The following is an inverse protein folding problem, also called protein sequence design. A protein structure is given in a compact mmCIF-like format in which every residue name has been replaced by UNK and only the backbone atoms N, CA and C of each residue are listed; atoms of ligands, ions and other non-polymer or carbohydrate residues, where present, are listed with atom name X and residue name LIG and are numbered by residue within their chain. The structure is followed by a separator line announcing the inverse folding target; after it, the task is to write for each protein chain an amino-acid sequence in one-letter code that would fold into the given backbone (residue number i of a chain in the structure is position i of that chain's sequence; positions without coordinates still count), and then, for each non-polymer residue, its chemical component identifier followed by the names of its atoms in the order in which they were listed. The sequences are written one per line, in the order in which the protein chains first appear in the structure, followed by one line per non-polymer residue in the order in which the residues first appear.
data_IF_148539870524
#
_entry.id   IF_148539870524
#
_cell.length_a   1.000
_cell.length_b   1.000
_cell.length_c   1.000
_cell.angle_alpha   90.00
_cell.angle_beta   90.00
_cell.angle_gamma   90.00
#
_symmetry.space_group_name_H-M   'P 1'
#
loop_
_entity.id
_entity.type
_entity.pdbx_description
1 polymer ?
#
# COMPACT_ATOMS: atom_id res chain seq x y z
N UNK A 1 -27.71 84.05 -35.79
CA UNK A 1 -28.10 82.43 -36.14
C UNK A 1 -29.00 82.24 -36.99
N UNK A 2 -29.16 81.50 -38.03
CA UNK A 2 -30.57 80.86 -39.01
C UNK A 2 -31.05 79.91 -37.62
N UNK A 3 -32.59 79.89 -37.76
CA UNK A 3 -33.24 79.19 -36.66
C UNK A 3 -32.66 77.51 -37.25
N UNK A 4 -32.37 77.19 -38.15
CA UNK A 4 -31.56 75.61 -38.62
C UNK A 4 -30.53 75.60 -37.93
N UNK A 5 -29.98 76.29 -37.35
CA UNK A 5 -28.58 76.38 -37.01
C UNK A 5 -28.47 75.75 -35.32
N UNK A 6 -29.59 76.80 -35.29
CA UNK A 6 -29.46 76.77 -33.37
C UNK A 6 -30.59 75.44 -33.50
N UNK A 7 -31.07 74.88 -33.98
CA UNK A 7 -31.96 73.17 -33.90
C UNK A 7 -30.92 72.66 -33.94
N UNK A 8 -29.45 72.17 -34.87
CA UNK A 8 -28.81 71.34 -34.94
C UNK A 8 -27.50 71.49 -33.94
N UNK A 9 -27.17 72.48 -33.13
CA UNK A 9 -26.68 72.41 -32.41
C UNK A 9 -27.36 72.07 -31.03
N UNK A 10 -28.50 72.56 -30.70
CA UNK A 10 -29.35 72.15 -29.40
C UNK A 10 -29.46 70.25 -29.64
N UNK A 11 -30.09 70.02 -30.53
CA UNK A 11 -30.10 68.60 -30.71
C UNK A 11 -28.49 67.93 -30.56
N UNK A 12 -27.32 68.69 -31.25
CA UNK A 12 -26.14 67.55 -30.97
C UNK A 12 -25.30 67.54 -29.67
N UNK A 13 -25.77 69.02 -28.79
CA UNK A 13 -25.47 68.92 -27.28
C UNK A 13 -26.15 68.07 -26.52
N UNK A 14 -27.41 67.73 -27.05
CA UNK A 14 -28.63 67.33 -25.95
C UNK A 14 -28.21 65.38 -26.26
N UNK A 15 -27.75 65.08 -27.50
CA UNK A 15 -27.17 64.07 -28.05
C UNK A 15 -25.83 63.64 -27.26
N UNK A 16 -25.23 64.46 -27.11
CA UNK A 16 -23.87 64.07 -26.49
C UNK A 16 -23.55 63.86 -24.96
N UNK A 17 -24.78 64.82 -24.26
CA UNK A 17 -25.21 64.69 -23.16
C UNK A 17 -25.73 63.19 -22.75
N UNK A 18 -26.52 63.15 -23.59
CA UNK A 18 -27.31 61.74 -23.21
C UNK A 18 -26.42 60.48 -23.87
N UNK A 19 -25.20 60.59 -24.48
CA UNK A 19 -24.62 59.60 -24.83
C UNK A 19 -23.13 59.69 -23.37
N UNK A 20 -23.03 60.68 -22.76
CA UNK A 20 -22.38 61.11 -21.83
C UNK A 20 -22.97 60.17 -20.18
N UNK A 21 -24.09 60.97 -20.26
CA UNK A 21 -24.94 60.21 -19.63
C UNK A 21 -25.24 58.84 -19.35
N UNK A 22 -25.23 58.02 -20.66
CA UNK A 22 -25.71 56.69 -20.58
C UNK A 22 -24.20 56.09 -20.16
N UNK A 23 -22.91 56.98 -20.69
CA UNK A 23 -21.80 55.77 -20.51
C UNK A 23 -21.40 56.28 -19.06
N UNK A 24 -21.98 57.16 -18.27
CA UNK A 24 -21.38 57.07 -16.44
C UNK A 24 -22.65 56.27 -15.81
N UNK A 25 -24.02 56.08 -16.39
CA UNK A 25 -25.06 54.71 -15.50
C UNK A 25 -24.41 53.76 -16.35
N UNK A 26 -23.88 53.61 -17.47
CA UNK A 26 -23.16 52.02 -18.28
C UNK A 26 -21.99 51.60 -16.99
N UNK A 27 -21.04 52.80 -16.79
CA UNK A 27 -20.09 52.76 -15.64
C UNK A 27 -20.35 52.21 -14.22
N UNK A 28 -21.35 52.67 -13.76
CA UNK A 28 -21.43 53.04 -12.39
C UNK A 28 -22.62 51.93 -12.37
N UNK A 29 -23.54 51.46 -13.42
CA UNK A 29 -24.63 50.74 -13.22
C UNK A 29 -24.00 48.94 -13.56
N UNK A 30 -23.14 48.80 -14.11
CA UNK A 30 -22.38 47.84 -14.26
C UNK A 30 -21.90 47.55 -12.72
N UNK A 31 -22.61 45.67 -12.45
CA UNK A 31 -22.34 45.53 -11.30
C UNK A 31 -21.09 44.62 -11.29
N UNK A 32 -19.56 45.54 -10.04
CA UNK A 32 -18.58 45.96 -10.07
C UNK A 32 -17.99 44.28 -9.98
N UNK A 33 -16.94 43.28 -10.85
CA UNK A 33 -17.41 42.44 -11.45
C UNK A 33 -16.68 41.29 -10.01
N UNK A 34 -18.29 41.20 -9.82
CA UNK A 34 -18.35 40.03 -9.12
C UNK A 34 -17.93 38.86 -10.09
N UNK A 35 -16.02 38.79 -9.55
CA UNK A 35 -15.88 37.05 -10.01
C UNK A 35 -16.99 36.25 -9.09
N UNK A 36 -17.43 36.11 -10.32
CA UNK A 36 -18.02 34.29 -10.41
C UNK A 36 -16.66 33.37 -10.79
N UNK A 37 -16.10 33.60 -10.39
CA UNK A 37 -14.83 32.58 -9.86
C UNK A 37 -15.30 31.21 -9.70
N UNK A 38 -15.27 30.50 -10.86
CA UNK A 38 -15.66 28.95 -10.76
C UNK A 38 -14.76 28.38 -9.54
N UNK A 39 -14.84 27.81 -8.62
CA UNK A 39 -14.08 27.68 -7.66
C UNK A 39 -13.42 26.56 -8.24
N UNK A 40 -13.29 25.55 -8.75
CA UNK A 40 -12.47 25.01 -9.35
C UNK A 40 -11.06 25.66 -10.22
N UNK A 41 -11.75 26.94 -10.92
CA UNK A 41 -10.33 27.68 -11.60
C UNK A 41 -9.92 28.87 -10.85
N UNK A 42 -10.07 28.98 -9.85
CA UNK A 42 -9.33 30.12 -8.87
C UNK A 42 -8.07 29.60 -8.47
N UNK A 43 -7.07 30.69 -8.66
CA UNK A 43 -5.30 30.59 -8.29
C UNK A 43 -5.49 30.21 -6.69
N UNK A 44 -4.74 29.46 -6.60
CA UNK A 44 -4.60 28.82 -5.49
C UNK A 44 -4.20 30.05 -4.62
N UNK A 45 -4.11 29.94 -3.10
CA UNK A 45 -4.49 31.09 -2.31
C UNK A 45 -2.95 30.84 -1.84
N UNK A 46 -2.15 31.23 -1.95
CA UNK A 46 -0.60 30.87 -1.21
C UNK A 46 -0.88 30.65 0.32
N UNK A 47 -1.34 31.73 0.53
CA UNK A 47 -1.35 32.21 1.79
C UNK A 47 -1.94 31.10 2.80
N UNK A 48 -3.17 30.25 2.37
CA UNK A 48 -3.54 28.85 2.72
C UNK A 48 -2.58 27.80 2.97
N UNK A 49 -1.98 27.45 1.86
CA UNK A 49 -0.73 26.92 1.49
C UNK A 49 0.17 26.86 2.63
N UNK A 50 0.71 27.99 2.64
CA UNK A 50 1.67 28.68 3.65
C UNK A 50 1.48 28.34 5.18
N UNK A 51 0.04 28.83 6.21
CA UNK A 51 -0.36 28.43 6.97
C UNK A 51 -0.99 26.82 7.13
N UNK A 52 -1.30 25.91 6.00
CA UNK A 52 -1.56 24.74 6.39
C UNK A 52 0.16 23.95 6.61
N UNK A 53 0.75 24.63 5.60
CA UNK A 53 2.41 23.61 6.36
C UNK A 53 2.86 24.13 7.66
N UNK A 54 2.64 25.75 7.88
CA UNK A 54 3.24 26.15 9.24
C UNK A 54 2.44 25.45 10.47
N UNK A 55 1.17 24.28 10.06
CA UNK A 55 0.18 23.90 11.56
C UNK A 55 1.02 22.26 11.56
N UNK A 56 1.69 22.38 10.34
CA UNK A 56 2.35 20.64 10.52
C UNK A 56 3.25 20.19 11.45
N UNK A 57 3.01 19.72 12.30
CA UNK A 57 3.81 19.24 13.03
C UNK A 57 4.07 17.92 13.03
N UNK A 58 5.13 17.97 13.56
CA UNK A 58 6.58 16.81 13.69
C UNK A 58 6.48 16.27 14.85
N UNK A 59 6.15 16.85 16.20
CA UNK A 59 5.62 16.06 17.20
C UNK A 59 4.79 15.46 17.43
N UNK A 60 3.42 16.15 16.46
CA UNK A 60 2.13 15.52 16.39
C UNK A 60 2.11 14.31 15.43
N UNK A 61 2.72 14.15 14.57
CA UNK A 61 3.46 13.05 13.46
C UNK A 61 4.12 12.26 14.46
N UNK A 62 5.20 12.78 14.61
CA UNK A 62 5.62 11.49 16.09
C UNK A 62 4.91 10.78 17.15
N UNK A 63 3.90 11.55 17.71
CA UNK A 63 3.06 11.01 18.68
C UNK A 63 2.19 10.06 17.85
N UNK A 64 1.13 10.34 16.74
CA UNK A 64 0.21 9.76 15.92
C UNK A 64 1.14 8.37 15.63
N UNK A 65 2.27 8.05 15.29
CA UNK A 65 2.87 7.13 14.49
C UNK A 65 3.43 6.10 15.85
N UNK A 66 3.73 6.92 16.89
CA UNK A 66 3.64 5.84 18.43
C UNK A 66 2.30 5.19 18.95
N UNK A 67 1.13 5.81 18.71
CA UNK A 67 0.34 5.41 19.09
C UNK A 67 -0.52 4.28 17.93
N UNK A 68 -0.05 4.68 16.57
CA UNK A 68 -0.75 3.59 15.45
C UNK A 68 -0.19 2.36 15.86
N UNK A 69 1.71 2.62 15.84
CA UNK A 69 2.19 1.11 15.58
C UNK A 69 2.35 0.64 16.82
N UNK A 70 1.82 0.80 18.23
CA UNK A 70 1.78 0.30 19.26
C UNK A 70 1.31 -1.16 19.52
N UNK A 71 0.65 -1.96 18.37
CA UNK A 71 -0.21 -3.10 18.44
C UNK A 71 -0.68 -3.55 17.05
N UNK A 72 0.00 -5.22 16.93
CA UNK A 72 -0.33 -5.00 15.25
C UNK A 72 -1.63 -4.86 15.06
N UNK A 73 -2.03 -4.81 13.89
CA UNK A 73 -3.38 -4.12 13.45
C UNK A 73 -3.74 -4.86 11.82
N UNK A 74 -3.78 -5.89 11.88
CA UNK A 74 -3.71 -6.93 10.29
C UNK A 74 -5.30 -6.69 10.00
N UNK A 75 -5.20 -6.26 8.91
CA UNK A 75 -6.52 -6.47 8.06
C UNK A 75 -7.53 -6.76 8.57
N UNK A 76 -9.14 -6.73 9.25
CA UNK A 76 -10.01 -7.61 9.82
C UNK A 76 -9.76 -8.20 10.87
N UNK A 77 -8.35 -7.78 11.72
CA UNK A 77 -9.06 -8.01 13.29
C UNK A 77 -9.12 -7.15 13.81
N UNK A 78 -9.64 -7.40 15.13
CA UNK A 78 -9.88 -6.64 16.28
C UNK A 78 -9.63 -4.96 16.38
N UNK A 79 -7.90 -5.16 16.22
CA UNK A 79 -7.19 -4.48 16.30
C UNK A 79 -6.88 -3.16 15.21
N UNK A 80 -7.58 -3.58 14.30
CA UNK A 80 -7.41 -2.62 12.56
C UNK A 80 -8.67 -2.03 12.70
N UNK A 81 -9.86 -2.63 13.58
CA UNK A 81 -11.18 -2.20 13.74
C UNK A 81 -11.07 -0.27 14.72
N UNK A 82 -10.26 -1.02 16.20
CA UNK A 82 -9.96 0.24 16.84
C UNK A 82 -9.50 1.47 16.19
N UNK A 83 -8.59 0.75 15.17
CA UNK A 83 -7.37 2.15 14.58
C UNK A 83 -8.46 2.64 13.83
N UNK A 84 -9.64 2.31 12.89
CA UNK A 84 -10.30 2.80 12.13
C UNK A 84 -11.44 3.49 13.00
N UNK A 85 -11.72 3.00 13.80
CA UNK A 85 -12.83 3.83 14.85
C UNK A 85 -11.95 5.17 15.23
N UNK A 86 -10.96 4.89 15.71
CA UNK A 86 -9.83 6.43 16.32
C UNK A 86 -9.96 7.27 15.26
N UNK A 87 -9.20 7.13 14.07
CA UNK A 87 -8.96 7.56 13.08
C UNK A 87 -10.90 8.73 12.69
N UNK A 88 -11.60 7.87 12.79
CA UNK A 88 -12.94 8.58 12.65
C UNK A 88 -13.07 9.89 13.15
N UNK A 89 -12.80 8.87 14.77
CA UNK A 89 -13.29 10.49 16.10
C UNK A 89 -12.09 11.34 15.58
N UNK A 90 -11.29 10.87 15.34
CA UNK A 90 -9.95 11.93 15.55
C UNK A 90 -10.48 12.96 14.27
N UNK A 91 -10.65 12.56 13.24
CA UNK A 91 -11.60 13.49 11.69
C UNK A 91 -12.49 14.41 12.33
N UNK A 92 -13.48 13.89 12.77
CA UNK A 92 -14.42 14.45 13.54
C UNK A 92 -14.18 15.63 14.61
N UNK A 93 -13.18 15.24 14.99
CA UNK A 93 -12.79 16.32 16.41
C UNK A 93 -11.60 17.49 15.53
N UNK A 94 -11.01 17.09 14.99
CA UNK A 94 -10.89 18.04 13.96
C UNK A 94 -11.53 19.22 13.35
N UNK A 95 -12.42 18.72 13.24
CA UNK A 95 -13.53 19.45 12.42
C UNK A 95 -14.01 19.22 11.13
N UNK A 96 -13.85 17.97 10.84
CA UNK A 96 -14.55 17.61 9.48
C UNK A 96 -15.59 17.38 9.29
N UNK A 97 -16.63 17.73 8.47
CA UNK A 97 -18.26 17.74 8.82
C UNK A 97 -18.88 16.16 8.81
N UNK A 98 -17.85 15.50 8.05
CA UNK A 98 -18.38 13.77 8.47
C UNK A 98 -17.26 13.15 7.83
N UNK A 99 -17.06 12.40 8.44
CA UNK A 99 -16.20 10.87 8.38
C UNK A 99 -17.32 9.47 8.67
N UNK A 100 -17.11 8.77 8.16
CA UNK A 100 -18.06 7.25 8.34
C UNK A 100 -16.54 5.98 8.06
N UNK A 101 -17.35 4.77 8.22
CA UNK A 101 -16.63 3.90 8.06
C UNK A 101 -18.02 2.96 7.18
N UNK A 102 -17.04 2.53 6.68
CA UNK A 102 -17.95 1.81 5.25
C UNK A 102 -17.38 0.58 5.19
N UNK A 103 -17.83 -1.03 5.66
CA UNK A 103 -17.57 -2.07 5.51
C UNK A 103 -17.68 -2.76 4.39
N UNK A 104 -16.65 -3.84 3.86
CA UNK A 104 -16.71 -4.31 2.95
C UNK A 104 -16.22 -5.84 4.08
N UNK A 105 -17.03 -7.09 3.13
CA UNK A 105 -16.99 -8.69 3.33
C UNK A 105 -15.90 -9.19 2.75
N UNK A 106 -14.71 -8.99 2.62
CA UNK A 106 -14.06 -9.25 1.45
C UNK A 106 -13.35 -10.87 2.13
N UNK A 107 -12.50 -10.99 1.02
CA UNK A 107 -11.34 -12.52 1.30
C UNK A 107 -10.73 -12.12 1.68
N UNK A 108 -10.05 -12.51 3.33
CA UNK A 108 -8.74 -12.65 3.29
C UNK A 108 -8.28 -14.15 4.11
N UNK A 109 -7.10 -13.81 3.51
CA UNK A 109 -6.19 -15.01 4.06
C UNK A 109 -5.22 -14.91 5.18
N UNK A 110 -5.21 -15.54 6.33
CA UNK A 110 -4.70 -15.42 7.57
C UNK A 110 -3.97 -16.62 7.95
N UNK A 111 -2.75 -16.53 8.37
CA UNK A 111 -1.80 -18.23 8.18
C UNK A 111 -2.54 -18.41 9.67
N UNK A 112 -2.10 -19.92 9.83
CA UNK A 112 -2.65 -20.72 11.04
C UNK A 112 -1.71 -19.84 12.43
N UNK A 113 -2.46 -20.21 13.33
CA UNK A 113 -1.67 -19.86 14.45
C UNK A 113 -0.41 -20.89 14.78
N UNK A 114 0.69 -20.09 15.16
CA UNK A 114 2.23 -20.80 15.31
C UNK A 114 2.49 -21.32 16.91
N UNK A 115 1.20 -21.48 17.79
CA UNK A 115 1.12 -22.29 18.74
C UNK A 115 0.27 -23.41 18.67
N UNK A 116 -0.09 -23.57 17.71
CA UNK A 116 -0.63 -25.13 17.00
C UNK A 116 0.13 -25.20 16.03
N UNK A 117 1.84 -25.99 16.70
CA UNK A 117 2.58 -26.68 15.89
C UNK A 117 2.55 -27.88 14.60
N UNK A 118 1.14 -28.38 15.03
CA UNK A 118 0.69 -29.37 13.70
C UNK A 118 0.08 -28.48 12.85
N UNK A 119 -0.60 -27.20 12.72
CA UNK A 119 -0.90 -26.47 11.67
C UNK A 119 -0.06 -25.55 11.29
N UNK A 120 0.95 -24.96 12.02
CA UNK A 120 1.89 -24.02 11.90
C UNK A 120 2.84 -24.24 10.74
N UNK A 121 3.00 -23.00 9.89
CA UNK A 121 3.61 -23.15 8.14
C UNK A 121 5.00 -23.45 8.68
N UNK A 122 5.74 -24.52 8.40
CA UNK A 122 6.77 -25.01 8.39
C UNK A 122 7.63 -25.17 7.26
N UNK A 123 8.91 -24.90 7.21
CA UNK A 123 9.74 -25.87 5.97
C UNK A 123 10.84 -26.84 6.83
N UNK A 124 10.76 -28.25 6.50
CA UNK A 124 11.59 -29.33 7.40
C UNK A 124 12.62 -29.47 6.09
N UNK A 125 14.26 -29.87 6.63
CA UNK A 125 14.94 -30.67 5.58
C UNK A 125 14.96 -32.20 6.30
N UNK A 126 14.24 -33.27 5.56
CA UNK A 126 14.47 -34.72 6.17
C UNK A 126 15.03 -35.21 5.52
N UNK A 127 15.84 -36.43 6.32
CA UNK A 127 16.88 -37.06 5.98
C UNK A 127 16.30 -38.70 4.85
N UNK A 128 16.80 -38.80 3.57
CA UNK A 128 16.01 -39.51 2.57
C UNK A 128 16.37 -41.00 3.19
N UNK A 129 17.13 -41.14 3.92
CA UNK A 129 18.05 -42.52 4.12
C UNK A 129 17.07 -42.62 5.77
N UNK A 130 16.78 -42.35 6.66
CA UNK A 130 15.74 -42.69 7.35
C UNK A 130 14.67 -41.72 7.76
N UNK A 131 14.47 -40.98 6.96
CA UNK A 131 12.90 -39.96 7.52
C UNK A 131 13.15 -39.10 8.38
N UNK A 132 14.33 -38.80 9.17
CA UNK A 132 13.98 -37.79 10.14
C UNK A 132 14.38 -36.54 9.55
N UNK A 133 13.68 -35.37 10.22
CA UNK A 133 14.00 -34.06 10.47
C UNK A 133 14.98 -33.56 10.58
N UNK A 134 16.17 -33.27 9.77
CA UNK A 134 17.42 -32.87 10.07
C UNK A 134 17.52 -31.32 10.22
N UNK A 135 16.29 -30.52 9.86
CA UNK A 135 16.20 -29.20 9.97
C UNK A 135 14.61 -28.98 10.17
N UNK A 136 14.36 -28.14 10.77
CA UNK A 136 12.70 -27.28 10.74
C UNK A 136 13.26 -25.59 10.97
N UNK A 137 11.98 -25.07 10.18
CA UNK A 137 11.96 -23.62 9.72
C UNK A 137 11.30 -23.19 11.51
N UNK A 138 11.78 -22.01 12.12
CA UNK A 138 11.18 -21.27 13.22
C UNK A 138 9.86 -20.76 12.30
N UNK A 139 9.01 -21.31 13.55
CA UNK A 139 7.60 -20.85 13.12
C UNK A 139 6.99 -19.17 12.99
N UNK A 140 8.09 -18.66 13.78
CA UNK A 140 7.33 -17.33 14.23
C UNK A 140 9.16 -16.39 14.39
N UNK A 141 9.29 -15.13 13.87
CA UNK A 141 10.54 -14.33 13.98
C UNK A 141 10.77 -13.97 15.48
N UNK A 142 12.10 -14.16 15.89
CA UNK A 142 12.93 -13.71 16.76
C UNK A 142 12.97 -12.51 17.74
N UNK A 143 11.87 -12.38 18.78
CA UNK A 143 11.45 -11.09 19.32
C UNK A 143 13.13 -10.36 19.44
N UNK A 144 12.87 -8.88 19.50
CA UNK A 144 13.98 -7.79 19.62
C UNK A 144 13.69 -7.90 21.54
N UNK A 145 12.68 -7.42 21.67
CA UNK A 145 12.51 -7.24 23.43
C UNK A 145 11.11 -7.99 24.01
N UNK A 146 11.36 -8.14 25.29
CA UNK A 146 10.08 -7.89 26.80
C UNK A 146 8.84 -7.94 25.80
N UNK A 147 8.89 -6.63 25.26
CA UNK A 147 7.50 -5.83 25.00
C UNK A 147 7.02 -6.55 23.86
N UNK A 148 7.72 -6.93 22.63
CA UNK A 148 7.50 -7.62 21.22
C UNK A 148 7.13 -9.13 21.74
N UNK A 149 7.64 -9.41 22.63
CA UNK A 149 6.91 -11.17 23.20
C UNK A 149 5.63 -11.20 24.01
N UNK A 150 5.16 -9.93 24.25
CA UNK A 150 4.25 -9.93 24.55
C UNK A 150 3.04 -9.45 24.31
N UNK A 151 3.23 -9.50 22.71
CA UNK A 151 1.75 -9.26 21.65
C UNK A 151 1.50 -10.44 20.96
N UNK A 152 0.52 -11.37 21.56
CA UNK A 152 0.14 -12.29 20.61
C UNK A 152 -0.50 -12.69 19.44
N UNK A 153 -0.68 -11.14 18.96
CA UNK A 153 -1.72 -11.16 17.80
C UNK A 153 -0.29 -10.81 17.14
N UNK A 154 0.85 -10.96 16.98
CA UNK A 154 2.36 -10.65 15.27
C UNK A 154 1.55 -12.15 14.98
N UNK A 155 1.16 -12.28 13.54
CA UNK A 155 0.88 -13.08 12.37
C UNK A 155 2.16 -13.56 12.27
N UNK A 156 2.87 -14.97 12.36
CA UNK A 156 3.76 -15.58 11.83
C UNK A 156 4.19 -15.25 10.04
N UNK A 157 5.58 -15.31 9.62
CA UNK A 157 5.81 -15.39 8.59
C UNK A 157 4.65 -16.10 7.48
N UNK A 158 4.32 -15.69 6.73
CA UNK A 158 3.24 -16.13 5.58
C UNK A 158 3.24 -15.67 4.39
N UNK A 159 3.64 -16.08 2.88
CA UNK A 159 2.77 -15.47 1.82
C UNK A 159 1.04 -15.64 1.89
N UNK A 160 0.31 -14.43 1.46
CA UNK A 160 -1.37 -14.28 1.92
C UNK A 160 -1.22 -14.59 0.21
N UNK A 161 -2.57 -15.47 -0.10
CA UNK A 161 -3.35 -15.86 -1.08
C UNK A 161 -2.24 -17.23 -1.57
N UNK A 162 -1.29 -17.92 -0.97
CA UNK A 162 -0.75 -19.23 -0.86
C UNK A 162 -1.78 -20.25 -1.03
N UNK A 163 -1.59 -21.65 -1.68
CA UNK A 163 -2.40 -22.68 -1.37
C UNK A 163 -2.22 -23.69 -0.18
N UNK A 164 -2.78 -24.13 0.47
CA UNK A 164 -2.85 -25.28 1.36
C UNK A 164 -2.32 -26.28 1.11
N UNK A 165 -1.07 -26.84 1.52
CA UNK A 165 -0.99 -27.81 1.05
C UNK A 165 0.47 -28.56 2.12
N UNK A 166 0.68 -30.05 1.86
CA UNK A 166 1.95 -30.47 2.65
C UNK A 166 2.52 -31.23 1.44
N UNK A 167 3.56 -30.75 1.22
CA UNK A 167 4.78 -31.67 -0.33
C UNK A 167 5.84 -31.57 0.18
N UNK A 168 6.54 -32.76 -0.41
CA UNK A 168 8.13 -33.29 -0.24
C UNK A 168 8.46 -33.19 -1.79
N UNK A 169 9.49 -32.75 -1.60
CA UNK A 169 10.69 -32.52 -3.26
C UNK A 169 12.24 -32.13 -3.17
N UNK A 170 12.66 -32.48 -4.04
CA UNK A 170 14.08 -31.70 -4.03
C UNK A 170 14.10 -30.66 -3.89
N UNK A 171 14.72 -29.49 -3.75
CA UNK A 171 15.15 -28.27 -3.35
C UNK A 171 16.12 -27.52 -4.71
N UNK A 172 15.74 -26.70 -5.42
CA UNK A 172 15.90 -26.11 -6.62
C UNK A 172 16.25 -24.60 -6.28
N UNK A 173 17.16 -24.20 -6.39
CA UNK A 173 17.93 -22.68 -6.38
C UNK A 173 17.41 -22.15 -7.50
N UNK A 174 16.56 -20.75 -8.07
CA UNK A 174 16.19 -20.01 -8.81
C UNK A 174 16.56 -18.67 -8.65
N UNK A 175 17.59 -18.03 -8.31
CA UNK A 175 17.84 -17.00 -8.13
C UNK A 175 16.71 -16.03 -7.45
N UNK A 176 16.35 -14.77 -8.74
CA UNK A 176 15.14 -14.14 -8.28
C UNK A 176 13.93 -14.84 -9.23
N UNK A 177 13.27 -15.86 -9.32
CA UNK A 177 12.55 -16.71 -9.75
C UNK A 177 11.98 -16.31 -11.15
N UNK A 178 12.57 -15.34 -11.77
CA UNK A 178 12.28 -14.69 -13.12
C UNK A 178 12.46 -16.14 -14.11
N UNK A 179 11.46 -15.68 -15.31
CA UNK A 179 11.70 -17.09 -16.44
C UNK A 179 13.14 -16.81 -16.73
N UNK A 180 13.49 -15.75 -16.95
CA UNK A 180 15.17 -16.17 -17.52
C UNK A 180 16.16 -17.10 -16.80
N UNK A 181 16.04 -17.15 -15.42
CA UNK A 181 16.39 -17.76 -14.09
C UNK A 181 16.24 -19.59 -13.93
N UNK A 182 14.90 -19.58 -14.78
CA UNK A 182 14.91 -20.81 -15.00
C UNK A 182 15.51 -21.46 -16.24
N UNK A 183 15.50 -20.56 -17.54
CA UNK A 183 15.56 -20.53 -18.61
C UNK A 183 17.60 -21.11 -18.59
N UNK A 184 18.44 -19.95 -18.14
CA UNK A 184 19.08 -19.79 -17.81
C UNK A 184 20.07 -21.36 -16.78
N UNK A 185 18.98 -21.91 -16.03
CA UNK A 185 19.58 -22.98 -15.55
C UNK A 185 19.94 -24.27 -16.54
N UNK A 186 18.39 -24.23 -17.36
CA UNK A 186 18.33 -25.41 -18.59
C UNK A 186 19.07 -25.20 -19.53
N UNK A 187 19.60 -23.83 -19.83
CA UNK A 187 20.52 -23.62 -21.06
C UNK A 187 21.80 -23.67 -20.85
N UNK A 188 22.50 -23.63 -19.41
CA UNK A 188 23.64 -23.10 -18.97
C UNK A 188 24.03 -23.87 -17.86
N UNK A 189 23.43 -24.64 -17.43
CA UNK A 189 24.36 -24.96 -15.71
C UNK A 189 24.06 -26.56 -15.95
N UNK A 190 22.28 -27.09 -15.95
CA UNK A 190 22.21 -28.57 -16.56
C UNK A 190 21.12 -28.42 -17.51
N UNK A 191 21.33 -28.63 -18.40
CA UNK A 191 19.72 -29.28 -19.76
C UNK A 191 19.44 -30.36 -19.44
N UNK A 192 19.49 -31.05 -18.42
CA UNK A 192 18.98 -32.04 -18.27
C UNK A 192 18.17 -31.92 -16.38
N UNK A 193 17.60 -30.89 -16.25
CA UNK A 193 17.41 -30.73 -15.16
C UNK A 193 15.57 -30.90 -15.56
N UNK A 194 15.08 -31.34 -14.83
CA UNK A 194 13.35 -31.47 -14.83
C UNK A 194 13.11 -31.08 -13.41
N UNK A 195 12.60 -29.32 -13.50
CA UNK A 195 11.75 -29.05 -12.24
C UNK A 195 10.63 -30.17 -11.59
N UNK A 196 10.12 -30.50 -12.81
CA UNK A 196 8.88 -31.29 -12.28
C UNK A 196 8.55 -32.04 -10.73
N UNK A 197 7.86 -31.74 -9.96
CA UNK A 197 7.94 -32.31 -8.52
C UNK A 197 8.74 -31.61 -7.10
N UNK A 198 9.61 -30.61 -8.05
CA UNK A 198 10.93 -30.04 -7.54
C UNK A 198 9.95 -28.96 -6.51
N UNK A 199 10.68 -28.55 -5.13
CA UNK A 199 10.55 -26.80 -4.90
C UNK A 199 11.73 -26.10 -5.14
N UNK A 200 11.11 -25.03 -5.55
CA UNK A 200 12.07 -24.03 -5.80
C UNK A 200 12.07 -23.16 -5.03
N UNK A 201 13.18 -22.76 -4.72
CA UNK A 201 14.02 -21.43 -3.39
C UNK A 201 14.53 -20.99 -4.33
N UNK A 202 13.72 -19.24 -4.18
CA UNK A 202 13.90 -18.09 -4.62
C UNK A 202 14.05 -16.61 -3.69
N UNK A 203 15.20 -15.81 -3.58
CA UNK A 203 15.67 -14.88 -3.06
C UNK A 203 14.69 -13.51 -3.55
N UNK A 204 14.14 -12.72 -2.80
CA UNK A 204 12.96 -11.80 -2.87
C UNK A 204 13.53 -10.61 -3.64
N UNK A 205 13.56 -9.85 -4.32
CA UNK A 205 13.59 -9.01 -5.32
C UNK A 205 13.77 -9.71 -7.17
N UNK A 206 14.14 -8.35 -8.04
CA UNK A 206 13.34 -8.94 -9.15
C UNK A 206 12.35 -8.85 -9.55
N UNK A 207 11.97 -10.24 -9.90
CA UNK A 207 10.40 -10.36 -9.86
C UNK A 207 9.71 -10.21 -8.77
N UNK A 208 8.41 -10.03 -9.52
CA UNK A 208 7.33 -9.60 -8.11
C UNK A 208 6.69 -11.38 -7.41
N UNK A 209 6.44 -11.35 -6.59
CA UNK A 209 6.37 -12.46 -5.86
C UNK A 209 5.03 -13.10 -6.12
N UNK A 210 4.03 -12.82 -7.12
CA UNK A 210 2.69 -13.88 -7.50
C UNK A 210 3.73 -14.18 -9.05
N UNK A 211 4.51 -13.50 -9.70
CA UNK A 211 5.16 -13.59 -10.69
C UNK A 211 5.98 -15.19 -10.26
N UNK A 212 6.65 -14.99 -9.15
CA UNK A 212 7.70 -16.08 -8.94
C UNK A 212 7.01 -17.29 -8.52
N UNK A 213 5.75 -17.11 -7.91
CA UNK A 213 4.81 -18.69 -7.89
C UNK A 213 4.02 -18.70 -9.15
N UNK A 214 3.86 -17.96 -10.40
CA UNK A 214 3.26 -18.68 -11.09
C UNK A 214 4.67 -18.79 -11.98
N UNK A 215 5.75 -18.55 -12.15
CA UNK A 215 6.62 -19.34 -13.18
C UNK A 215 7.21 -20.44 -12.16
N UNK A 216 7.64 -21.05 -11.04
CA UNK A 216 7.55 -22.10 -10.57
C UNK A 216 6.34 -22.84 -10.57
N UNK A 217 5.41 -22.68 -10.87
CA UNK A 217 4.26 -23.64 -11.28
C UNK A 217 4.21 -24.14 -12.71
N UNK A 218 4.85 -22.89 -13.67
CA UNK A 218 4.82 -22.92 -14.84
C UNK A 218 6.40 -24.16 -15.35
N UNK A 219 6.89 -23.82 -14.29
CA UNK A 219 8.08 -24.63 -14.93
C UNK A 219 7.87 -26.34 -13.98
N UNK A 220 6.98 -26.57 -13.53
CA UNK A 220 6.54 -27.61 -12.93
C UNK A 220 6.43 -28.11 -11.53
N UNK A 221 7.17 -27.03 -10.64
CA UNK A 221 7.35 -26.81 -9.16
C UNK A 221 6.40 -27.33 -8.45
N UNK A 222 5.92 -28.32 -7.15
CA UNK A 222 5.17 -28.33 -6.41
C UNK A 222 5.28 -27.39 -5.53
N UNK A 223 6.12 -26.88 -4.91
CA UNK A 223 5.96 -25.25 -4.20
C UNK A 223 6.89 -24.48 -4.49
N UNK A 224 7.26 -23.10 -3.86
CA UNK A 224 7.82 -21.94 -4.05
C UNK A 224 8.55 -21.37 -2.46
N UNK A 225 9.69 -21.70 -1.88
CA UNK A 225 10.36 -20.77 -0.99
C UNK A 225 10.77 -19.52 -1.20
N UNK A 226 10.57 -18.39 -0.44
CA UNK A 226 10.94 -17.05 -0.76
C UNK A 226 12.09 -16.73 0.49
N UNK A 227 12.86 -16.16 0.17
CA UNK A 227 13.91 -15.41 1.37
C UNK A 227 14.18 -14.52 1.05
N UNK A 228 14.66 -13.37 2.19
CA UNK A 228 15.46 -12.13 2.04
C UNK A 228 16.45 -12.50 1.85
N UNK A 229 17.92 -12.60 1.18
CA UNK A 229 19.21 -12.59 0.71
C UNK A 229 19.82 -11.25 1.44
N UNK A 230 20.46 -11.28 2.49
CA UNK A 230 21.71 -10.75 3.06
C UNK A 230 22.28 -9.45 1.58
N UNK A 231 22.66 -10.18 1.34
CA UNK A 231 23.36 -9.84 -0.31
C UNK A 231 22.31 -8.61 -0.98
N UNK A 232 21.17 -8.34 -0.54
CA UNK A 232 19.78 -7.84 -1.17
C UNK A 232 19.16 -6.91 -0.30
N UNK A 233 19.34 -7.82 1.46
CA UNK A 233 18.41 -6.73 2.08
C UNK A 233 19.33 -6.33 3.59
N UNK A 234 20.57 -6.58 3.99
CA UNK A 234 21.36 -6.39 5.16
C UNK A 234 22.61 -6.23 4.26
N UNK A 235 23.48 -5.21 4.75
CA UNK A 235 24.92 -4.38 4.26
C UNK A 235 25.61 -5.28 5.41
N UNK A 236 26.87 -5.69 5.00
CA UNK A 236 27.91 -6.25 5.98
C UNK A 236 27.76 -5.22 7.34
N UNK A 237 28.73 -5.86 8.57
CA UNK A 237 28.83 -5.09 9.50
C UNK A 237 29.40 -4.01 9.49
N UNK A 238 30.35 -3.57 8.43
CA UNK A 238 31.03 -2.69 7.50
C UNK A 238 30.55 -1.46 7.58
N UNK A 239 28.99 -1.18 7.26
CA UNK A 239 28.17 -0.40 6.58
C UNK A 239 26.77 -0.44 7.48
N UNK A 240 26.68 -1.31 8.25
CA UNK A 240 25.44 -0.69 9.75
C UNK A 240 25.24 -2.08 10.09
N UNK A 241 24.84 -2.09 11.60
CA UNK A 241 23.82 -3.21 11.79
C UNK A 241 22.83 -3.41 11.57
N UNK A 242 22.54 -4.94 11.54
CA UNK A 242 20.62 -5.47 11.53
C UNK A 242 20.29 -4.82 12.93
N UNK A 243 18.63 -4.73 13.38
CA UNK A 243 17.67 -4.59 14.40
C UNK A 243 18.32 -5.64 15.49
N UNK A 244 18.21 -5.20 16.17
CA UNK A 244 17.87 -3.34 17.10
C UNK A 244 19.19 -2.44 17.09
N UNK A 245 20.40 -2.92 16.94
CA UNK A 245 21.28 -2.65 16.67
C UNK A 245 21.73 -1.31 15.72
N UNK A 246 20.74 -1.55 14.72
CA UNK A 246 20.91 -0.92 13.03
C UNK A 246 19.62 -0.76 12.78
N UNK A 247 19.47 -0.36 11.48
CA UNK A 247 18.33 -0.32 10.82
C UNK A 247 18.17 -1.12 9.30
N UNK A 248 19.18 -2.68 9.39
CA UNK A 248 19.06 -3.39 8.72
C UNK A 248 18.29 -5.03 9.06
N UNK A 249 17.91 -5.70 8.38
CA UNK A 249 17.26 -6.46 8.17
C UNK A 249 17.64 -8.18 9.49
N UNK A 250 17.48 -8.32 10.78
CA UNK A 250 17.85 -9.75 11.03
C UNK A 250 17.84 -10.39 10.53
N UNK A 251 18.71 -11.43 10.82
CA UNK A 251 18.51 -12.94 10.33
C UNK A 251 17.15 -13.67 10.19
N UNK A 252 16.26 -13.79 11.48
CA UNK A 252 15.31 -14.33 12.05
C UNK A 252 14.27 -13.64 11.42
N UNK A 253 14.21 -12.47 10.43
CA UNK A 253 12.90 -11.58 9.71
C UNK A 253 12.61 -12.85 8.39
N UNK A 254 11.19 -12.60 8.30
CA UNK A 254 10.35 -13.08 7.50
C UNK A 254 9.84 -12.17 6.67
N UNK A 255 9.96 -11.98 5.24
CA UNK A 255 9.02 -10.72 4.54
C UNK A 255 7.78 -11.26 4.58
N UNK A 256 6.54 -10.76 4.82
CA UNK A 256 4.87 -11.18 4.74
C UNK A 256 4.57 -10.38 3.42
N UNK A 257 3.67 -10.90 2.91
CA UNK A 257 2.87 -10.52 1.96
C UNK A 257 2.15 -11.39 0.94
N UNK A 258 1.57 -10.15 -0.36
CA UNK A 258 0.00 -11.14 -0.86
C UNK A 258 1.15 -11.63 -2.52
N UNK A 259 0.69 -13.14 -2.53
CA UNK A 259 1.14 -13.50 -4.16
C UNK A 259 -0.23 -13.43 -4.84
N UNK A 260 -1.17 -12.66 -4.49
CA UNK A 260 -2.17 -12.14 -5.08
C UNK A 260 -1.94 -10.86 -6.50
N UNK A 261 -2.58 -11.27 -7.45
CA UNK A 261 -2.23 -10.76 -9.20
C UNK A 261 -3.35 -9.69 -9.11
N UNK A 262 -4.58 -10.13 -9.26
CA UNK A 262 -5.75 -9.56 -9.43
C UNK A 262 -6.14 -8.39 -8.44
N UNK A 263 -6.66 -7.34 -8.79
CA UNK A 263 -6.93 -6.01 -7.80
C UNK A 263 -8.29 -6.21 -7.06
N UNK A 264 -9.03 -5.72 -5.67
CA UNK A 264 -9.79 -5.79 -5.12
C UNK A 264 -10.23 -7.38 -4.73
N UNK A 265 -11.16 -7.57 -4.27
CA UNK A 265 -11.56 -8.87 -3.59
C UNK A 265 -11.68 -9.97 -4.62
N UNK A 266 -11.21 -11.35 -4.18
CA UNK A 266 -10.61 -12.23 -5.83
C UNK A 266 -12.42 -12.77 -5.67
N UNK A 267 -13.15 -12.50 -4.28
CA UNK A 267 -15.20 -13.29 -4.46
C UNK A 267 -15.83 -12.29 -5.71
N UNK A 268 -15.54 -10.87 -5.58
CA UNK A 268 -16.28 -10.27 -5.97
C UNK A 268 -15.48 -9.29 -6.96
N UNK A 269 -15.00 -9.77 -8.31
CA UNK A 269 -14.20 -9.23 -9.33
C UNK A 269 -15.45 -7.64 -10.26
N UNK A 270 -15.10 -7.17 -10.08
CA UNK A 270 -15.39 -5.70 -10.01
C UNK A 270 -16.85 -4.81 -9.89
N UNK A 271 -17.24 -5.86 -8.46
CA UNK A 271 -18.27 -5.62 -8.23
C UNK A 271 -17.95 -4.83 -6.45
N UNK A 272 -18.71 -4.28 -5.40
CA UNK A 272 -18.63 -3.93 -4.30
C UNK A 272 -18.96 -5.20 -3.34
N UNK A 273 -17.99 -6.11 -2.74
CA UNK A 273 -17.97 -6.71 -2.06
C UNK A 273 -19.02 -6.48 -0.20
N UNK A 274 -20.16 -6.06 -0.44
CA UNK A 274 -21.88 -5.81 0.13
C UNK A 274 -22.01 -7.36 0.75
N UNK A 275 -22.57 -7.38 1.83
CA UNK A 275 -23.19 -8.16 2.48
C UNK A 275 -24.45 -8.18 1.62
N UNK A 276 -24.98 -9.45 0.94
CA UNK A 276 -26.11 -9.90 0.22
C UNK A 276 -27.07 -9.50 2.04
N UNK A 277 -27.89 -8.65 1.85
CA UNK A 277 -28.69 -8.45 2.91
C UNK A 277 -29.83 -9.77 2.37
N UNK A 278 -29.54 -11.21 2.98
CA UNK A 278 -30.40 -12.08 3.37
C UNK A 278 -31.48 -11.81 4.50
#
# INVERSE_FOLDING_TARGET
MKPRTLQVVVGVTALCVGVGVGVLIGYFSAPGEGEYTNPETRPSDESIADRILEEISTEKIRENLRYYARKPHVAGTPADREGADDIRRAWIDQGLDSAELVPYKVYLQHPPSPDNEELANKVQIIDPANGNVAFESALREDPFGEDELLQPDIPPPFNAYSATGDVTGDLVYVNFGRVEDYEYILDELDPTLDFTGKIAISRHGGAGWYTKATNAYNFGCVALLMYTDPADYSVGPEIGLPYPDGKFLPSTSGQRGSIKNDVGDPLTPGYPARAIVS
#
